data_IF_303552757590
#
_entry.id   IF_303552757590
#
_cell.length_a   1.000
_cell.length_b   1.000
_cell.length_c   1.000
_cell.angle_alpha   90.00
_cell.angle_beta   90.00
_cell.angle_gamma   90.00
#
_symmetry.space_group_name_H-M   'P 1'
#
loop_
_entity.id
_entity.type
_entity.pdbx_description
1 polymer ?
#
# COMPACT_ATOMS: atom_id res chain seq x y z
N UNK A 1 -35.48 7.57 -10.34
CA UNK A 1 -34.82 7.48 -8.89
C UNK A 1 -34.06 5.79 -8.54
N UNK A 2 -32.69 6.16 -8.82
CA UNK A 2 -31.97 5.25 -8.63
C UNK A 2 -31.93 4.41 -7.19
N UNK A 3 -32.74 3.26 -7.37
CA UNK A 3 -33.15 2.34 -6.65
C UNK A 3 -31.66 1.61 -5.52
N UNK A 4 -31.07 1.87 -4.53
CA UNK A 4 -30.16 1.02 -4.00
C UNK A 4 -30.33 -0.44 -3.98
N UNK A 5 -29.29 -1.23 -4.89
CA UNK A 5 -29.79 -2.78 -5.19
C UNK A 5 -27.99 -3.43 -4.15
N UNK A 6 -27.92 -4.97 -3.91
CA UNK A 6 -26.57 -5.42 -3.37
C UNK A 6 -25.45 -4.50 -4.32
N UNK A 7 -25.24 -4.37 -5.14
CA UNK A 7 -24.17 -3.80 -5.88
C UNK A 7 -23.80 -2.91 -5.19
N UNK A 8 -24.35 -1.75 -5.32
CA UNK A 8 -24.29 -0.48 -4.54
C UNK A 8 -23.99 -0.06 -3.09
N UNK A 9 -24.29 -1.09 -2.40
CA UNK A 9 -24.22 -1.39 -0.89
C UNK A 9 -22.71 -2.22 -1.07
N UNK A 10 -22.55 -3.20 -1.82
CA UNK A 10 -21.18 -3.90 -1.78
C UNK A 10 -20.14 -2.55 -2.27
N UNK A 11 -20.28 -1.99 -3.19
CA UNK A 11 -19.26 -0.74 -3.90
C UNK A 11 -19.21 0.26 -2.78
N UNK A 12 -20.94 1.01 -1.92
CA UNK A 12 -20.17 1.80 -0.53
C UNK A 12 -19.17 1.39 0.47
N UNK A 13 -19.26 -0.36 0.49
CA UNK A 13 -19.05 -1.06 2.13
C UNK A 13 -17.24 -0.62 1.59
N UNK A 14 -16.91 -0.96 0.09
CA UNK A 14 -15.97 -1.83 -0.18
C UNK A 14 -15.35 0.28 -0.72
N UNK A 15 -15.80 1.03 -0.59
CA UNK A 15 -14.99 2.45 -1.15
C UNK A 15 -14.81 2.46 0.49
N UNK A 16 -15.64 2.91 1.11
CA UNK A 16 -15.16 3.25 2.57
C UNK A 16 -13.97 2.32 3.00
N UNK A 17 -13.73 1.15 2.67
CA UNK A 17 -12.64 0.29 3.18
C UNK A 17 -11.51 0.62 2.48
N UNK A 18 -11.67 0.45 1.39
CA UNK A 18 -10.39 1.03 0.42
C UNK A 18 -9.43 2.94 1.17
N UNK A 19 -10.23 3.20 1.48
CA UNK A 19 -9.83 4.85 2.26
C UNK A 19 -9.50 4.66 3.85
N UNK A 20 -9.74 3.26 4.60
CA UNK A 20 -9.33 3.46 5.59
C UNK A 20 -10.09 3.30 6.57
N UNK A 21 -11.58 3.70 6.22
CA UNK A 21 -12.70 3.70 6.70
C UNK A 21 -13.43 2.35 7.31
N UNK A 22 -12.78 1.69 8.07
CA UNK A 22 -13.48 0.09 8.43
C UNK A 22 -14.53 -0.49 9.22
N UNK A 23 -14.75 0.59 10.32
CA UNK A 23 -16.11 0.92 11.13
C UNK A 23 -17.01 1.59 10.33
N UNK A 24 -16.93 2.63 9.67
CA UNK A 24 -17.93 3.00 7.87
C UNK A 24 -18.76 2.07 7.63
N UNK A 25 -17.70 1.09 6.78
CA UNK A 25 -17.88 0.12 6.21
C UNK A 25 -18.76 -0.73 7.25
N UNK A 26 -18.24 -1.17 7.89
CA UNK A 26 -19.62 -2.34 9.05
C UNK A 26 -21.16 -1.33 9.52
N UNK A 27 -21.15 -0.34 9.68
CA UNK A 27 -22.22 0.95 10.04
C UNK A 27 -22.77 0.59 8.47
N UNK A 28 -22.20 0.76 7.35
CA UNK A 28 -22.84 0.26 6.17
C UNK A 28 -23.41 -1.07 5.89
N UNK A 29 -22.60 -2.18 6.26
CA UNK A 29 -22.93 -3.23 6.46
C UNK A 29 -24.33 -3.27 6.66
N UNK A 30 -24.23 -3.10 8.01
CA UNK A 30 -25.61 -3.24 9.34
C UNK A 30 -26.67 -2.52 8.61
N UNK A 31 -26.82 -1.51 8.02
CA UNK A 31 -27.27 -0.78 7.49
C UNK A 31 -28.71 -1.34 6.12
N UNK A 32 -27.62 -2.38 5.75
CA UNK A 32 -27.69 -2.71 4.39
C UNK A 32 -28.50 -4.11 4.81
N UNK A 33 -28.44 -4.68 5.72
CA UNK A 33 -29.19 -5.49 6.77
C UNK A 33 -30.52 -5.04 6.93
N UNK A 34 -30.34 -3.78 7.58
CA UNK A 34 -31.73 -2.82 8.24
C UNK A 34 -32.65 -2.53 6.94
N UNK A 35 -32.45 -2.76 6.01
CA UNK A 35 -33.12 -2.91 4.91
C UNK A 35 -33.51 -3.94 4.15
N UNK A 36 -33.04 -4.59 4.25
CA UNK A 36 -33.55 -6.45 3.99
C UNK A 36 -32.59 -6.65 3.01
N UNK A 37 -31.73 -5.65 2.13
CA UNK A 37 -30.85 -6.72 1.48
C UNK A 37 -29.57 -7.76 1.98
N UNK A 38 -30.01 -8.85 1.19
CA UNK A 38 -28.91 -9.83 1.93
C UNK A 38 -27.59 -9.45 1.29
N UNK A 39 -26.93 -10.50 2.15
CA UNK A 39 -25.68 -10.18 2.03
C UNK A 39 -25.12 -11.53 0.75
N UNK A 40 -24.73 -11.14 0.18
CA UNK A 40 -23.46 -12.28 -0.40
C UNK A 40 -22.29 -11.88 -0.64
N UNK A 41 -21.11 -13.48 -1.13
CA UNK A 41 -19.87 -13.11 -1.33
C UNK A 41 -19.17 -12.04 -1.37
N UNK A 42 -19.41 -10.88 -2.45
CA UNK A 42 -18.70 -9.88 -2.96
C UNK A 42 -19.17 -8.88 -1.34
N UNK A 43 -20.29 -8.69 -0.72
CA UNK A 43 -20.34 -7.97 0.11
C UNK A 43 -19.39 -8.48 1.49
N UNK A 44 -18.84 -9.99 1.52
CA UNK A 44 -18.19 -10.05 2.44
C UNK A 44 -16.67 -10.04 2.26
N UNK A 45 -16.17 -9.77 1.29
CA UNK A 45 -14.73 -9.54 0.75
C UNK A 45 -14.85 -8.42 0.90
N UNK A 46 -15.52 -7.48 0.38
CA UNK A 46 -15.57 -5.79 1.09
C UNK A 46 -15.67 -6.08 2.30
N UNK A 47 -16.43 -6.65 2.91
CA UNK A 47 -16.26 -6.44 5.25
C UNK A 47 -15.01 -6.81 5.41
N UNK A 48 -14.43 -8.06 4.90
CA UNK A 48 -13.05 -8.73 5.30
C UNK A 48 -11.86 -7.91 4.64
N UNK A 49 -12.09 -7.38 3.65
CA UNK A 49 -11.18 -6.16 2.84
C UNK A 49 -11.04 -4.75 4.04
N UNK A 50 -12.19 -4.77 4.44
CA UNK A 50 -12.32 -3.15 5.59
C UNK A 50 -11.44 -3.70 7.12
N UNK A 51 -11.77 -4.76 7.06
CA UNK A 51 -10.83 -5.18 8.45
C UNK A 51 -9.77 -5.39 8.19
N UNK A 52 -9.49 -6.28 7.57
CA UNK A 52 -7.69 -5.92 6.77
C UNK A 52 -7.05 -4.57 6.33
N UNK A 53 -7.19 -3.55 6.47
CA UNK A 53 -7.01 -2.49 5.99
C UNK A 53 -7.03 -1.35 7.28
N UNK A 54 -8.11 -1.63 8.51
CA UNK A 54 -8.38 -1.11 9.42
C UNK A 54 -7.67 -1.87 10.48
N UNK A 55 -7.26 -2.76 10.54
CA UNK A 55 -6.65 -3.61 11.74
C UNK A 55 -7.83 -4.44 12.35
N UNK A 56 -8.60 -4.34 12.11
CA UNK A 56 -10.00 -4.86 13.00
C UNK A 56 -10.17 -6.31 13.12
N UNK A 57 -9.37 -7.54 13.79
CA UNK A 57 -8.95 -8.56 13.62
C UNK A 57 -10.01 -9.49 13.87
N UNK A 58 -11.10 -8.67 15.54
CA UNK A 58 -11.72 -9.85 15.74
C UNK A 58 -12.57 -9.61 15.06
N UNK A 59 -13.33 -8.65 14.46
CA UNK A 59 -14.19 -9.06 13.69
C UNK A 59 -14.01 -9.17 12.41
N UNK A 60 -13.15 -9.17 11.61
CA UNK A 60 -12.92 -9.73 10.75
C UNK A 60 -13.02 -11.30 10.61
N UNK A 61 -12.56 -11.66 11.73
CA UNK A 61 -12.73 -13.76 12.39
C UNK A 61 -14.27 -13.30 12.18
N UNK A 62 -15.12 -12.78 13.31
CA UNK A 62 -16.63 -12.39 13.34
C UNK A 62 -16.92 -12.76 12.26
N UNK A 63 -16.63 -11.77 10.96
CA UNK A 63 -17.79 -11.82 9.64
C UNK A 63 -16.86 -13.26 9.12
N UNK A 64 -15.91 -13.68 8.92
CA UNK A 64 -15.62 -14.75 8.01
C UNK A 64 -15.83 -15.76 8.63
N UNK A 65 -16.20 -16.13 9.74
CA UNK A 65 -16.69 -17.60 10.29
C UNK A 65 -18.48 -17.32 9.99
N UNK A 66 -18.97 -16.15 10.10
CA UNK A 66 -20.17 -16.22 10.12
C UNK A 66 -20.76 -16.28 8.84
N UNK A 67 -19.88 -16.27 8.19
CA UNK A 67 -20.59 -16.31 6.56
C UNK A 67 -20.80 -17.84 6.11
N UNK A 68 -20.24 -18.99 6.01
CA UNK A 68 -21.47 -20.06 6.49
C UNK A 68 -22.20 -20.41 7.94
N UNK A 69 -21.98 -20.11 8.60
CA UNK A 69 -23.07 -20.09 10.00
C UNK A 69 -24.77 -19.29 9.77
N UNK A 70 -24.21 -17.79 9.75
CA UNK A 70 -25.63 -16.96 9.52
C UNK A 70 -25.70 -16.75 7.80
N UNK A 71 -24.84 -17.56 6.95
CA UNK A 71 -25.72 -16.67 5.33
C UNK A 71 -25.51 -17.87 4.39
N UNK A 72 -24.56 -19.01 4.93
CA UNK A 72 -24.62 -19.95 4.37
C UNK A 72 -23.75 -19.90 2.96
N UNK A 73 -22.98 -18.87 3.10
CA UNK A 73 -21.66 -18.86 2.18
C UNK A 73 -20.68 -19.16 2.56
N UNK A 74 -19.91 -19.97 1.34
CA UNK A 74 -19.01 -20.78 1.82
C UNK A 74 -17.95 -19.81 1.29
N UNK A 75 -16.67 -19.79 2.15
CA UNK A 75 -15.23 -19.06 1.66
C UNK A 75 -14.83 -19.17 0.62
N UNK A 76 -14.70 -18.69 -0.76
CA UNK A 76 -13.56 -18.59 -1.68
C UNK A 76 -12.30 -17.99 -1.37
N UNK A 77 -11.42 -17.61 -3.05
CA UNK A 77 -10.05 -17.62 -2.51
C UNK A 77 -9.70 -15.98 -2.19
N UNK A 78 -10.65 -15.21 -2.14
CA UNK A 78 -10.56 -13.61 -2.14
C UNK A 78 -10.85 -13.63 -1.10
N UNK A 79 -11.50 -14.24 0.44
CA UNK A 79 -11.82 -13.77 1.50
C UNK A 79 -10.96 -14.49 2.19
N UNK A 80 -10.12 -15.49 1.57
CA UNK A 80 -9.02 -16.21 2.57
C UNK A 80 -7.97 -15.22 2.34
N UNK A 81 -7.73 -14.69 1.22
CA UNK A 81 -7.17 -13.46 0.94
C UNK A 81 -6.74 -12.40 2.11
N UNK A 82 -7.97 -11.59 2.01
CA UNK A 82 -8.34 -10.86 2.98
C UNK A 82 -7.82 -11.17 4.31
N UNK A 83 -8.11 -12.40 4.65
CA UNK A 83 -7.73 -12.90 5.89
C UNK A 83 -6.39 -12.69 5.93
N UNK A 84 -5.78 -13.21 4.93
CA UNK A 84 -4.21 -13.51 5.26
C UNK A 84 -3.26 -11.97 5.05
N UNK A 85 -4.00 -11.30 4.24
CA UNK A 85 -3.29 -9.32 4.31
C UNK A 85 -4.00 -9.64 5.74
N UNK A 86 -5.25 -9.39 6.71
CA UNK A 86 -5.15 -9.01 8.05
C UNK A 86 -4.32 -9.56 9.06
N UNK A 87 -4.42 -10.98 8.91
CA UNK A 87 -3.12 -11.53 9.71
C UNK A 87 -1.78 -11.28 9.51
N UNK A 88 -0.97 -11.16 8.54
CA UNK A 88 -0.04 -10.64 7.93
C UNK A 88 0.32 -9.63 8.29
N UNK A 89 -0.58 -8.13 8.32
CA UNK A 89 -0.37 -6.92 8.57
C UNK A 89 -0.52 -6.96 10.15
N UNK A 90 -0.83 -7.62 10.85
CA UNK A 90 -1.01 -7.83 12.55
C UNK A 90 0.77 -8.34 13.07
N UNK A 91 1.32 -9.06 11.62
CA UNK A 91 2.23 -9.52 12.19
C UNK A 91 2.25 -11.32 13.03
N UNK A 92 1.15 -11.64 12.58
CA UNK A 92 0.71 -12.80 13.04
C UNK A 92 1.11 -14.24 12.01
N UNK A 93 2.43 -14.08 11.69
CA UNK A 93 2.96 -14.60 10.68
C UNK A 93 2.87 -15.83 10.53
N UNK A 94 2.81 -16.81 11.91
CA UNK A 94 2.77 -18.32 12.30
C UNK A 94 1.46 -19.06 12.13
N UNK A 95 0.52 -17.68 12.86
CA UNK A 95 -1.14 -17.85 12.26
C UNK A 95 -1.27 -18.33 10.92
N UNK A 96 -0.94 -16.43 10.10
CA UNK A 96 -1.20 -16.66 8.48
C UNK A 96 -0.16 -17.98 7.74
N UNK A 97 0.38 -18.62 7.98
CA UNK A 97 1.20 -19.74 7.73
C UNK A 97 0.18 -21.42 7.80
N UNK A 98 -0.53 -21.23 9.30
CA UNK A 98 -1.34 -21.80 9.80
C UNK A 98 -2.38 -22.17 8.83
N UNK A 99 -3.40 -20.68 8.71
CA UNK A 99 -4.11 -20.77 7.84
C UNK A 99 -4.24 -20.91 6.53
N UNK A 100 -3.18 -20.39 5.81
CA UNK A 100 -2.87 -20.86 4.27
C UNK A 100 -2.98 -23.01 4.12
N UNK A 101 -2.26 -23.24 5.44
CA UNK A 101 -2.30 -24.47 5.41
C UNK A 101 -3.23 -25.76 5.60
N UNK A 102 -4.05 -24.55 6.26
CA UNK A 102 -5.66 -25.17 6.78
C UNK A 102 -7.20 -25.14 5.26
N UNK A 103 -6.54 -24.12 4.79
CA UNK A 103 -7.44 -23.94 3.57
C UNK A 103 -7.97 -24.85 2.68
N UNK A 104 -8.97 -24.94 2.33
CA UNK A 104 -9.58 -25.94 1.63
C UNK A 104 -9.29 -26.41 0.24
N UNK A 105 -8.46 -25.09 -0.26
CA UNK A 105 -8.62 -24.58 -1.75
C UNK A 105 -7.37 -24.79 -1.85
N UNK A 106 -6.81 -24.53 -3.49
CA UNK A 106 -5.32 -24.42 -3.62
C UNK A 106 -5.26 -23.26 -3.40
N UNK A 107 -4.05 -22.73 -2.75
CA UNK A 107 -3.32 -21.57 -2.67
C UNK A 107 -2.86 -20.71 -4.05
N UNK A 108 -3.39 -19.77 -4.55
CA UNK A 108 -3.02 -18.90 -5.14
C UNK A 108 -2.02 -18.05 -5.40
N UNK A 109 -1.24 -17.08 -6.59
CA UNK A 109 -0.13 -16.46 -6.57
C UNK A 109 -0.48 -15.38 -5.55
N UNK A 110 -1.56 -14.88 -5.02
CA UNK A 110 -2.16 -13.63 -4.38
C UNK A 110 -1.85 -14.18 -3.44
N UNK A 111 -2.25 -15.42 -2.54
CA UNK A 111 -2.22 -15.84 -1.24
C UNK A 111 -0.82 -15.90 -0.80
N UNK A 112 0.27 -16.28 -1.26
CA UNK A 112 1.52 -16.25 -1.33
C UNK A 112 2.23 -14.84 -1.46
N UNK A 113 1.86 -14.24 -2.13
CA UNK A 113 1.86 -12.72 -2.15
C UNK A 113 1.59 -11.98 -1.11
N UNK A 114 0.48 -12.24 -0.33
CA UNK A 114 -0.10 -11.78 0.72
C UNK A 114 1.18 -11.95 1.75
N UNK A 115 1.49 -13.38 2.29
CA UNK A 115 2.47 -14.03 3.54
C UNK A 115 3.59 -13.34 2.93
N UNK A 116 3.98 -13.16 1.23
CA UNK A 116 5.43 -12.61 1.19
C UNK A 116 5.22 -10.99 1.43
N UNK A 117 4.54 -10.69 1.54
CA UNK A 117 4.13 -9.15 1.95
C UNK A 117 3.97 -8.67 3.34
N UNK A 118 3.49 -9.78 4.11
CA UNK A 118 3.58 -9.23 5.11
C UNK A 118 4.68 -9.94 5.93
N UNK A 119 5.55 -10.91 5.21
CA UNK A 119 6.92 -11.61 6.17
C UNK A 119 7.86 -10.12 5.65
N UNK A 120 8.36 -9.26 4.81
CA UNK A 120 8.81 -8.26 4.14
C UNK A 120 8.54 -7.17 5.74
N UNK A 121 7.39 -6.62 5.82
CA UNK A 121 7.02 -5.95 6.67
C UNK A 121 7.48 -6.46 8.50
N UNK A 122 7.73 -7.39 8.54
CA UNK A 122 8.44 -7.94 9.45
C UNK A 122 9.48 -8.72 9.69
N UNK A 123 10.04 -7.98 8.97
CA UNK A 123 11.57 -8.97 8.42
C UNK A 123 11.80 -10.19 8.57
N UNK A 124 10.94 -10.97 8.09
CA UNK A 124 11.01 -12.52 8.32
C UNK A 124 11.47 -13.25 7.16
N UNK A 125 12.79 -13.24 6.48
CA UNK A 125 13.31 -13.51 5.39
C UNK A 125 12.74 -15.23 5.05
N UNK A 126 12.40 -15.94 6.15
CA UNK A 126 12.64 -17.18 6.03
C UNK A 126 11.16 -17.80 5.24
N UNK A 127 9.88 -16.98 5.66
CA UNK A 127 8.78 -17.14 5.22
C UNK A 127 8.64 -16.49 4.06
N UNK A 128 9.41 -15.35 3.71
CA UNK A 128 9.49 -14.40 2.12
C UNK A 128 9.70 -15.77 1.28
N UNK A 129 11.02 -16.33 1.54
CA UNK A 129 11.82 -17.27 0.84
C UNK A 129 10.79 -18.58 0.30
N UNK A 130 10.23 -19.29 1.32
CA UNK A 130 9.03 -20.01 1.07
C UNK A 130 7.76 -19.77 0.16
N UNK A 131 7.53 -18.49 0.85
CA UNK A 131 6.24 -17.85 -0.37
C UNK A 131 6.84 -17.15 -1.73
N UNK A 132 7.79 -16.95 -1.63
CA UNK A 132 8.73 -16.67 -3.33
C UNK A 132 8.52 -18.18 -3.97
N UNK A 133 9.26 -19.06 -3.39
CA UNK A 133 9.10 -20.48 -4.15
C UNK A 133 7.97 -20.86 -4.90
N UNK A 134 6.95 -21.06 -3.70
CA UNK A 134 5.71 -21.50 -4.10
C UNK A 134 4.51 -20.22 -5.27
N UNK A 135 5.38 -18.42 -4.98
CA UNK A 135 5.04 -17.98 -6.48
C UNK A 135 5.35 -18.29 -7.59
N UNK A 136 6.59 -18.62 -7.56
CA UNK A 136 7.68 -18.84 -8.71
C UNK A 136 7.56 -20.20 -9.19
N UNK A 137 6.85 -21.12 -8.92
CA UNK A 137 6.55 -22.22 -9.22
C UNK A 137 5.26 -21.99 -9.92
N UNK A 138 4.38 -20.76 -9.95
CA UNK A 138 2.97 -20.78 -10.98
C UNK A 138 3.39 -19.74 -12.05
N UNK A 139 2.95 -20.29 -12.96
CA UNK A 139 3.13 -19.35 -14.38
C UNK A 139 2.82 -18.37 -14.84
N UNK A 140 3.40 -16.96 -14.27
CA UNK A 140 2.45 -15.90 -14.03
C UNK A 140 4.26 -14.80 -14.31
N UNK A 141 3.77 -13.88 -14.60
CA UNK A 141 4.82 -12.53 -14.08
C UNK A 141 4.92 -12.14 -12.44
N UNK A 142 5.91 -12.96 -12.24
CA UNK A 142 6.68 -12.84 -10.89
C UNK A 142 7.12 -11.83 -10.42
N UNK A 143 7.24 -10.68 -11.42
CA UNK A 143 8.37 -9.40 -11.06
C UNK A 143 8.52 -8.65 -9.95
N UNK A 144 7.00 -8.53 -9.17
CA UNK A 144 7.12 -7.84 -8.07
C UNK A 144 7.66 -8.94 -6.79
N UNK A 145 7.39 -10.42 -6.93
CA UNK A 145 8.08 -11.03 -6.03
C UNK A 145 10.04 -11.38 -5.99
N UNK A 146 10.26 -11.21 -7.14
CA UNK A 146 11.72 -11.20 -7.68
C UNK A 146 12.64 -9.19 -7.07
N UNK A 147 11.47 -8.50 -6.80
CA UNK A 147 12.00 -7.12 -6.30
C UNK A 147 11.73 -7.32 -5.11
N UNK A 148 10.75 -7.79 -4.65
CA UNK A 148 10.82 -7.72 -3.10
C UNK A 148 11.54 -8.57 -2.52
N UNK A 149 12.08 -9.65 -2.77
CA UNK A 149 12.85 -10.35 -1.83
C UNK A 149 14.42 -9.73 -2.32
N UNK A 150 14.74 -9.25 -3.82
CA UNK A 150 15.97 -8.22 -3.99
C UNK A 150 15.90 -7.42 -2.22
N UNK A 151 14.55 -6.75 -2.52
CA UNK A 151 15.02 -5.41 -1.32
C UNK A 151 15.09 -6.15 -0.01
N UNK A 152 14.59 -7.29 0.30
CA UNK A 152 14.68 -7.73 1.78
C UNK A 152 16.27 -8.25 1.84
N UNK A 153 16.73 -8.98 0.96
CA UNK A 153 18.05 -9.55 0.82
C UNK A 153 19.06 -8.30 0.88
N UNK A 154 18.77 -7.09 0.69
CA UNK A 154 19.90 -6.17 0.36
C UNK A 154 20.01 -5.54 2.03
N UNK A 155 18.50 -5.02 2.41
CA UNK A 155 18.49 -4.72 3.72
C UNK A 155 18.99 -5.76 4.59
N UNK A 156 19.00 -6.91 4.76
CA UNK A 156 19.96 -8.07 5.10
C UNK A 156 21.41 -8.14 5.26
N UNK A 157 21.91 -7.43 4.08
CA UNK A 157 23.15 -7.26 3.76
C UNK A 157 23.69 -8.51 3.02
N UNK A 158 22.69 -9.48 2.48
CA UNK A 158 22.97 -10.79 1.66
C UNK A 158 23.31 -10.12 0.09
N UNK A 159 24.04 -9.91 0.19
CA UNK A 159 24.52 -9.16 -1.47
C UNK A 159 24.73 -10.36 -2.31
N UNK A 160 25.31 -11.69 -2.31
CA UNK A 160 25.09 -12.74 -3.20
C UNK A 160 23.72 -13.05 -3.84
N UNK A 161 22.50 -13.28 -2.33
CA UNK A 161 21.36 -13.24 -2.81
C UNK A 161 21.00 -11.92 -4.12
N UNK A 162 20.76 -10.97 -3.25
CA UNK A 162 20.85 -9.95 -4.69
C UNK A 162 21.05 -10.08 -5.63
N UNK A 163 22.57 -10.45 -6.17
CA UNK A 163 22.76 -10.18 -7.87
C UNK A 163 22.42 -11.54 -8.07
N UNK A 164 22.23 -12.38 -7.85
CA UNK A 164 21.39 -13.85 -7.73
C UNK A 164 20.09 -13.50 -8.52
N UNK A 165 19.33 -12.99 -7.47
CA UNK A 165 18.01 -12.35 -7.90
C UNK A 165 18.13 -11.56 -9.34
N UNK A 166 19.09 -10.10 -9.15
CA UNK A 166 19.05 -10.06 -9.94
C UNK A 166 19.44 -10.51 -11.84
N UNK A 167 20.22 -11.23 -11.97
CA UNK A 167 20.38 -12.18 -12.67
C UNK A 167 19.06 -13.32 -13.45
N UNK A 168 18.24 -13.69 -12.59
CA UNK A 168 17.32 -14.34 -12.86
C UNK A 168 16.57 -13.47 -13.57
N UNK A 169 15.99 -12.15 -12.73
CA UNK A 169 15.07 -11.02 -13.66
C UNK A 169 15.85 -11.33 -15.06
N UNK A 170 16.84 -10.87 -15.21
CA UNK A 170 17.87 -10.67 -16.33
C UNK A 170 17.39 -11.45 -17.29
N UNK A 171 17.33 -12.84 -17.49
CA UNK A 171 17.25 -14.20 -17.85
C UNK A 171 15.83 -14.27 -18.49
N UNK A 172 15.00 -14.21 -17.22
CA UNK A 172 13.62 -13.94 -17.86
C UNK A 172 13.18 -12.67 -18.58
N UNK A 173 13.67 -11.96 -18.85
CA UNK A 173 13.97 -10.73 -19.08
C UNK A 173 12.79 -9.43 -18.46
N UNK A 174 12.61 -10.19 -17.09
CA UNK A 174 11.72 -9.08 -15.59
C UNK A 174 12.35 -8.07 -16.14
N UNK A 175 11.04 -6.74 -16.38
CA UNK A 175 11.67 -5.13 -15.88
C UNK A 175 10.85 -5.11 -14.87
N UNK A 176 11.29 -4.34 -13.53
CA UNK A 176 10.88 -3.66 -12.55
C UNK A 176 9.75 -2.44 -12.90
N UNK A 177 8.85 -2.41 -12.59
CA UNK A 177 7.79 -1.10 -12.84
C UNK A 177 8.40 -0.04 -12.18
N UNK A 178 8.00 0.93 -12.82
CA UNK A 178 8.93 2.10 -12.57
C UNK A 178 7.61 2.88 -11.82
N UNK A 179 8.20 3.21 -10.53
CA UNK A 179 7.57 3.87 -9.86
C UNK A 179 6.54 5.16 -10.07
N UNK A 180 5.91 6.03 -10.61
CA UNK A 180 4.97 7.07 -10.98
C UNK A 180 3.97 7.88 -9.61
N UNK A 181 4.14 8.77 -9.72
CA UNK A 181 2.46 9.89 -9.08
C UNK A 181 2.11 11.03 -10.13
N UNK A 182 0.68 10.91 -10.02
CA UNK A 182 0.26 11.56 -10.89
C UNK A 182 -0.58 12.93 -10.12
N UNK A 183 -0.95 13.58 -10.38
CA UNK A 183 -1.58 14.71 -9.64
C UNK A 183 -2.50 14.85 -11.38
N UNK A 184 -4.12 15.28 -10.63
CA UNK A 184 -5.19 15.46 -11.78
C UNK A 184 -5.21 16.84 -11.13
N UNK A 185 -5.64 17.93 -12.56
CA UNK A 185 -6.03 19.35 -11.73
C UNK A 185 -6.40 19.67 -13.51
N UNK A 186 -7.63 20.59 -12.85
CA UNK A 186 -8.74 20.85 -14.10
C UNK A 186 -9.08 19.93 -15.77
N UNK A 187 -8.81 18.61 -15.50
CA UNK A 187 -8.66 17.85 -16.89
C UNK A 187 -7.28 17.43 -17.24
N UNK A 188 -6.28 18.08 -16.74
CA UNK A 188 -4.92 17.35 -17.00
C UNK A 188 -4.26 16.83 -16.21
N UNK A 189 -3.83 15.99 -16.14
CA UNK A 189 -2.61 14.79 -15.59
C UNK A 189 -1.19 15.08 -15.83
N UNK A 190 -0.47 15.49 -14.90
CA UNK A 190 0.91 15.79 -14.33
C UNK A 190 1.61 14.46 -13.58
N UNK A 191 2.29 14.02 -14.64
CA UNK A 191 3.13 12.45 -13.95
C UNK A 191 4.31 12.83 -13.62
N UNK A 192 4.60 12.52 -12.38
CA UNK A 192 6.43 12.48 -11.68
C UNK A 192 7.15 11.20 -11.47
N UNK A 193 8.27 10.98 -11.91
CA UNK A 193 9.19 9.58 -11.29
C UNK A 193 10.16 10.69 -10.49
N UNK A 194 11.00 9.38 -9.82
CA UNK A 194 11.91 9.85 -8.69
C UNK A 194 13.03 10.92 -9.23
N UNK A 195 13.20 12.17 -8.69
CA UNK A 195 13.86 12.83 -9.13
C UNK A 195 13.57 13.54 -10.55
N UNK A 196 12.73 13.25 -10.95
CA UNK A 196 11.56 14.08 -12.24
C UNK A 196 11.68 15.43 -12.10
N UNK A 197 12.90 15.95 -13.45
CA UNK A 197 12.99 17.62 -13.87
C UNK A 197 12.51 17.58 -14.77
N UNK A 198 11.41 16.58 -15.70
CA UNK A 198 11.34 17.16 -17.03
C UNK A 198 9.94 18.14 -16.87
N UNK A 199 9.19 18.49 -16.24
CA UNK A 199 8.30 19.89 -16.06
C UNK A 199 8.68 20.72 -16.01
N UNK A 200 7.80 21.74 -16.73
CA UNK A 200 8.06 22.78 -17.14
C UNK A 200 7.88 24.19 -15.84
N UNK A 201 7.55 23.62 -14.62
CA UNK A 201 7.77 24.53 -13.99
C UNK A 201 8.62 23.59 -12.00
N UNK A 202 9.63 22.87 -12.98
CA UNK A 202 10.39 22.14 -12.38
C UNK A 202 11.19 22.51 -11.15
N UNK A 203 11.40 24.31 -11.38
CA UNK A 203 12.40 24.99 -10.49
C UNK A 203 11.50 25.25 -9.30
N UNK A 204 10.16 26.04 -9.26
CA UNK A 204 9.40 26.13 -8.87
C UNK A 204 8.96 24.80 -7.37
N UNK A 205 9.08 23.97 -7.94
CA UNK A 205 8.37 22.28 -7.69
C UNK A 205 9.60 21.50 -6.45
N UNK A 206 11.31 22.44 -7.15
CA UNK A 206 11.80 21.94 -5.94
C UNK A 206 12.42 22.91 -5.10
N UNK A 207 11.91 24.13 -4.89
CA UNK A 207 12.01 25.03 -4.16
C UNK A 207 10.84 25.02 -2.69
N UNK A 208 9.63 24.71 -3.46
CA UNK A 208 8.50 24.17 -2.30
C UNK A 208 8.70 23.29 -1.89
N UNK A 209 9.21 22.21 -2.23
CA UNK A 209 9.78 21.05 -1.74
C UNK A 209 11.01 20.87 -0.99
N UNK A 210 11.88 21.73 -1.26
CA UNK A 210 13.33 22.53 -0.02
C UNK A 210 12.76 23.46 1.16
N UNK A 211 11.68 24.28 1.38
CA UNK A 211 11.10 24.72 2.29
C UNK A 211 10.32 24.06 2.71
N UNK A 212 9.75 22.83 2.07
CA UNK A 212 8.44 21.76 2.73
C UNK A 212 9.59 20.65 3.58
N UNK A 213 10.89 20.48 3.17
CA UNK A 213 11.79 19.44 4.09
C UNK A 213 12.23 20.00 4.82
N UNK A 214 12.56 21.65 5.31
CA UNK A 214 13.07 22.34 6.33
C UNK A 214 11.78 21.77 7.01
N UNK A 215 10.94 22.17 6.71
CA UNK A 215 9.99 23.00 7.74
C UNK A 215 9.18 21.66 8.65
N UNK A 216 9.46 20.30 8.15
CA UNK A 216 9.00 19.01 8.65
C UNK A 216 10.35 18.41 9.58
N UNK A 217 11.12 19.15 8.99
CA UNK A 217 12.46 18.44 9.86
C UNK A 217 13.17 17.75 9.19
N UNK A 218 12.92 17.42 7.80
CA UNK A 218 13.54 16.32 6.91
C UNK A 218 14.87 17.12 6.56
N UNK A 219 15.90 17.70 6.90
CA UNK A 219 16.41 18.40 6.53
C UNK A 219 17.76 17.56 5.56
N UNK A 220 18.19 17.38 4.57
CA UNK A 220 19.00 17.08 3.32
C UNK A 220 20.35 16.57 3.97
N UNK A 221 20.93 17.61 5.18
CA UNK A 221 22.21 17.55 5.74
C UNK A 221 22.38 16.06 6.51
N UNK A 222 21.57 15.84 7.20
CA UNK A 222 21.63 14.72 8.51
C UNK A 222 21.45 13.24 7.93
N UNK A 223 20.80 12.95 7.30
CA UNK A 223 20.64 12.14 6.57
C UNK A 223 22.21 11.28 6.31
N UNK A 224 22.93 11.80 6.24
CA UNK A 224 24.26 11.54 5.54
C UNK A 224 25.20 11.03 6.31
N UNK A 225 25.26 10.99 7.48
CA UNK A 225 26.00 10.65 8.95
C UNK A 225 25.23 9.24 9.76
N UNK A 226 23.54 9.02 9.52
CA UNK A 226 23.21 7.89 10.68
C UNK A 226 23.60 6.18 9.54
N UNK A 227 24.18 5.46 9.93
CA UNK A 227 24.24 4.19 9.75
C UNK A 227 25.46 3.55 8.72
N UNK A 228 26.89 3.38 9.66
CA UNK A 228 27.46 2.56 8.86
C UNK A 228 27.90 1.92 7.48
N UNK A 229 28.32 2.82 6.62
CA UNK A 229 28.54 2.72 5.33
C UNK A 229 30.03 2.93 4.97
N UNK A 230 31.11 2.07 4.49
CA UNK A 230 32.53 2.28 4.42
C UNK A 230 32.83 3.43 3.12
N UNK A 231 33.33 3.97 3.24
CA UNK A 231 33.21 5.43 2.05
C UNK A 231 33.17 4.78 0.56
N UNK A 232 33.57 4.03 0.72
CA UNK A 232 34.06 3.21 -1.01
C UNK A 232 33.02 2.83 -1.61
N UNK A 233 31.53 2.72 -0.92
CA UNK A 233 30.05 2.41 -1.21
C UNK A 233 29.15 4.01 -1.88
N UNK A 234 29.89 5.15 -1.59
CA UNK A 234 29.44 6.47 -2.25
C UNK A 234 29.05 6.32 -3.33
N UNK A 235 28.47 5.87 -4.51
CA UNK A 235 27.76 5.58 -5.82
C UNK A 235 26.49 6.38 -4.62
N UNK A 236 26.17 7.90 -4.77
CA UNK A 236 24.71 8.00 -4.40
C UNK A 236 23.66 7.34 -5.14
N UNK A 237 23.13 6.72 -4.36
CA UNK A 237 21.93 5.67 -5.32
C UNK A 237 20.97 6.77 -5.75
N UNK A 238 20.43 6.55 -6.52
CA UNK A 238 19.12 7.21 -7.74
C UNK A 238 18.10 7.52 -6.82
N UNK A 239 17.90 6.71 -5.56
CA UNK A 239 17.08 6.57 -5.05
C UNK A 239 17.02 7.52 -3.55
N UNK A 240 17.17 8.87 -3.78
CA UNK A 240 17.29 9.65 -2.41
C UNK A 240 15.81 10.24 -1.83
N UNK A 241 15.68 10.15 -0.46
CA UNK A 241 13.93 10.00 -0.19
C UNK A 241 13.20 11.05 -0.37
N UNK A 242 14.54 12.35 -0.25
CA UNK A 242 14.29 13.61 -0.55
C UNK A 242 13.25 13.98 -1.69
N UNK A 243 13.32 13.25 -2.73
CA UNK A 243 13.56 13.44 -4.08
C UNK A 243 12.54 12.18 -4.83
N UNK A 244 11.56 11.60 -4.10
CA UNK A 244 10.85 11.00 -4.39
C UNK A 244 9.29 11.13 -5.53
N UNK A 245 9.07 10.98 -6.34
CA UNK A 245 8.06 11.45 -7.02
C UNK A 245 6.96 11.45 -6.06
N UNK A 246 6.21 11.22 -4.59
CA UNK A 246 4.97 11.40 -4.30
C UNK A 246 5.24 12.87 -3.41
N UNK A 247 6.53 13.19 -3.01
CA UNK A 247 7.00 14.88 -2.97
C UNK A 247 6.90 15.71 -3.69
N UNK A 248 7.23 15.14 -5.36
CA UNK A 248 7.20 16.15 -5.90
C UNK A 248 5.59 16.21 -6.64
N UNK A 249 4.74 15.36 -6.38
CA UNK A 249 3.39 15.47 -6.65
C UNK A 249 2.52 16.05 -5.93
N UNK A 250 2.89 15.99 -4.32
CA UNK A 250 2.39 16.46 -3.63
C UNK A 250 2.82 18.41 -3.72
N UNK A 251 4.03 18.45 -3.97
CA UNK A 251 4.28 19.65 -4.02
C UNK A 251 4.11 20.81 -5.53
N UNK A 252 3.58 20.15 -6.23
CA UNK A 252 3.14 20.68 -7.31
C UNK A 252 1.51 20.41 -7.27
N UNK A 253 0.52 19.82 -6.45
CA UNK A 253 -0.66 19.75 -5.96
C UNK A 253 -0.67 21.01 -5.18
N UNK A 254 0.29 21.16 -4.16
CA UNK A 254 0.32 22.53 -3.69
C UNK A 254 0.31 23.84 -4.40
N UNK A 255 1.06 23.77 -5.13
CA UNK A 255 1.64 25.18 -5.96
C UNK A 255 0.09 25.51 -6.59
N UNK A 256 -0.60 24.24 -7.57
CA UNK A 256 -1.64 23.95 -8.38
C UNK A 256 -2.97 24.25 -7.78
N UNK A 257 -3.16 24.13 -6.88
CA UNK A 257 -4.70 23.56 -6.07
C UNK A 257 -4.77 25.07 -5.13
N UNK A 258 -5.92 25.80 -5.16
CA UNK A 258 -6.32 26.78 -4.34
C UNK A 258 -6.38 26.40 -2.82
N UNK A 259 -5.81 26.89 -1.93
CA UNK A 259 -6.71 27.81 -0.87
C UNK A 259 -7.98 26.87 -0.19
N UNK A 260 -7.40 25.88 0.63
CA UNK A 260 -7.99 24.81 1.07
C UNK A 260 -8.75 23.75 0.63
N UNK A 261 -8.85 23.81 -0.83
CA UNK A 261 -9.12 22.06 -1.55
C UNK A 261 -7.94 21.34 -1.24
N UNK A 262 -8.32 19.91 -1.25
CA UNK A 262 -7.52 18.72 -0.82
C UNK A 262 -6.50 18.94 -1.97
N UNK A 263 -5.24 18.48 -1.76
CA UNK A 263 -4.29 18.00 -2.85
C UNK A 263 -4.70 16.12 -2.87
N UNK A 264 -4.96 16.12 -4.21
CA UNK A 264 -5.20 14.57 -4.98
C UNK A 264 -4.02 14.01 -5.59
N UNK A 265 -3.66 13.03 -4.76
CA UNK A 265 -2.14 12.43 -5.45
C UNK A 265 -2.51 10.99 -5.80
N UNK A 266 -2.14 10.59 -6.81
CA UNK A 266 -1.98 8.72 -6.98
C UNK A 266 -0.93 7.90 -7.70
N UNK A 267 -0.94 7.17 -7.00
CA UNK A 267 0.30 6.35 -7.11
C UNK A 267 0.46 4.85 -7.79
N UNK A 268 1.52 4.56 -8.31
CA UNK A 268 0.93 3.43 -9.25
C UNK A 268 1.58 2.43 -8.57
N UNK A 269 2.14 2.37 -7.50
CA UNK A 269 2.95 1.13 -6.32
C UNK A 269 2.58 1.85 -4.87
N UNK A 270 2.75 0.97 -4.02
CA UNK A 270 2.49 1.34 -2.46
C UNK A 270 3.78 2.57 -2.32
N UNK A 271 2.85 3.56 -1.31
CA UNK A 271 3.98 4.77 -0.82
C UNK A 271 4.88 4.14 0.02
N UNK A 272 6.01 4.56 0.14
CA UNK A 272 6.98 4.45 0.96
C UNK A 272 7.16 5.21 2.23
N UNK A 273 7.17 4.36 3.31
CA UNK A 273 7.33 5.19 4.45
C UNK A 273 7.71 5.85 4.80
N UNK A 274 8.85 6.82 4.44
CA UNK A 274 9.59 8.04 3.82
C UNK A 274 8.35 8.84 3.26
N UNK A 275 7.67 8.74 2.26
CA UNK A 275 6.30 9.49 1.93
C UNK A 275 5.51 9.61 2.77
N UNK A 276 5.01 8.68 3.54
CA UNK A 276 3.58 8.58 4.87
C UNK A 276 4.34 9.84 5.58
N UNK A 277 5.24 9.62 6.01
CA UNK A 277 5.49 10.01 6.82
C UNK A 277 5.75 11.83 6.97
N UNK A 278 6.08 11.95 5.50
CA UNK A 278 6.21 13.80 5.35
C UNK A 278 5.10 13.65 4.45
N UNK A 279 4.25 13.09 4.73
CA UNK A 279 3.04 13.68 3.95
C UNK A 279 2.07 14.00 5.17
N UNK A 280 1.81 13.19 6.05
CA UNK A 280 1.53 13.40 7.43
C UNK A 280 2.15 14.67 7.67
N UNK A 281 3.55 15.03 7.88
CA UNK A 281 4.21 16.14 8.61
C UNK A 281 3.91 17.45 7.83
N UNK A 282 3.57 17.28 6.26
CA UNK A 282 3.47 18.39 5.17
C UNK A 282 1.83 18.92 5.21
N UNK A 283 0.75 17.86 5.80
CA UNK A 283 -0.43 17.84 6.09
C UNK A 283 -0.61 18.94 7.48
N UNK A 284 0.21 18.42 8.62
CA UNK A 284 -0.08 19.40 9.40
C UNK A 284 0.99 21.01 9.44
N UNK A 285 1.63 20.90 8.59
CA UNK A 285 2.30 22.04 8.37
C UNK A 285 1.76 22.72 7.46
N UNK A 286 0.92 22.49 6.63
CA UNK A 286 0.39 23.51 5.40
C UNK A 286 -1.49 23.62 6.05
N UNK A 287 -1.43 22.57 6.65
CA UNK A 287 -2.69 22.93 7.03
C UNK A 287 -3.57 22.50 5.91
N UNK A 288 -3.33 21.82 4.99
CA UNK A 288 -4.20 21.02 3.30
C UNK A 288 -4.51 19.67 4.01
N UNK A 289 -5.13 19.01 3.59
CA UNK A 289 -6.04 17.77 3.37
C UNK A 289 -4.78 17.45 2.08
N UNK A 290 -4.23 16.26 2.60
CA UNK A 290 -3.58 15.37 0.97
C UNK A 290 -4.06 14.09 0.94
N UNK A 291 -4.48 13.42 0.17
CA UNK A 291 -5.27 12.45 -0.60
C UNK A 291 -3.59 11.53 -1.42
N UNK A 292 -3.28 10.59 -0.63
CA UNK A 292 -2.10 9.54 -1.81
C UNK A 292 -2.99 8.33 -1.87
N UNK A 293 -3.51 8.28 -3.07
CA UNK A 293 -4.39 7.00 -3.25
C UNK A 293 -3.20 5.95 -4.09
N UNK A 294 -2.25 5.10 -3.67
CA UNK A 294 -1.58 3.81 -3.59
C UNK A 294 -2.53 2.81 -4.75
N UNK A 295 -1.57 1.99 -5.02
CA UNK A 295 -1.89 0.92 -5.24
C UNK A 295 -2.62 -0.17 -4.82
N UNK A 296 -3.23 0.01 -3.75
CA UNK A 296 -4.02 -1.19 -2.78
C UNK A 296 -5.03 0.09 -1.63
N UNK A 297 -5.03 1.69 -1.22
CA UNK A 297 -5.48 2.06 -0.64
C UNK A 297 -5.26 3.91 -0.48
N UNK A 298 -6.13 4.24 -0.32
CA UNK A 298 -6.10 5.50 0.11
C UNK A 298 -6.00 6.19 1.25
N UNK A 299 -4.54 6.78 1.67
CA UNK A 299 -4.15 7.51 2.66
C UNK A 299 -4.78 8.79 2.29
N UNK A 300 -5.54 9.18 3.76
CA UNK A 300 -6.00 10.86 3.75
C UNK A 300 -4.79 11.33 4.98
N UNK A 301 -4.55 12.74 4.29
CA UNK A 301 -3.06 13.11 5.20
C UNK A 301 -4.10 14.82 6.18
N UNK A 302 -4.22 14.61 7.38
CA UNK A 302 -5.08 15.61 7.80
C UNK A 302 -4.25 15.82 9.50
N UNK A 303 -3.43 16.74 9.06
CA UNK A 303 -3.27 17.92 10.80
C UNK A 303 -1.88 16.51 11.33
N UNK A 304 -1.28 15.90 10.45
CA UNK A 304 -0.30 15.53 11.09
C UNK A 304 -1.10 13.63 11.16
N UNK A 305 -2.47 13.28 10.89
CA UNK A 305 -2.88 11.78 11.46
C UNK A 305 -2.96 11.29 9.76
N UNK A 306 -3.04 9.77 9.80
CA UNK A 306 -3.57 9.38 8.36
C UNK A 306 -4.36 8.44 8.34
N UNK A 307 -6.07 8.75 7.53
CA UNK A 307 -6.48 7.36 7.82
C UNK A 307 -6.56 6.28 8.17
N UNK A 308 -4.93 5.32 7.71
CA UNK A 308 -4.68 4.45 7.97
C UNK A 308 -4.40 4.06 9.59
N UNK A 309 -4.02 4.95 9.91
CA UNK A 309 -3.48 5.29 11.40
C UNK A 309 -2.10 4.32 11.89
N UNK A 310 -1.47 4.64 10.57
CA UNK A 310 -0.28 3.67 10.25
C UNK A 310 -0.20 2.26 10.38
N UNK A 311 -1.47 1.35 10.03
CA UNK A 311 -1.41 0.59 9.60
C UNK A 311 -1.86 0.35 8.71
N UNK A 312 -0.76 -0.08 7.82
CA UNK A 312 -0.86 0.05 5.88
C UNK A 312 -0.06 -1.01 5.91
#
# INVERSE_FOLDING_TARGET
MVCKDVVSWNTMIMAYAIHGFGRTSIQFFSEMRGKGFKPNGSTFVSLLTACSISGLIDEGWGFFNSMKVEYGIDPGIEHYGCMLDLLGRNGNLDEAKCFIEEMPLVPTARIWGSLLAASRNHNNIVLAELAAKHILSLKHDNTGCYVLLSNMYAEAGRWEDVDRIKYLMKEQGLVKTVGCSMVDINGRSESFINQDRSHAHTNLIYDVLDILLKKIGEDIYLHSLTKFRPLDMAKKRGNSPEYHSVKLAICFGLISTAIGNPVIVRKNTRICEDCHRAAKKISQVTKREIVVGDAKVFHHFRDGCCSCRDYW
#
